data_IF_230082170334
#
_entry.id   IF_230082170334
#
_cell.length_a   1.000
_cell.length_b   1.000
_cell.length_c   1.000
_cell.angle_alpha   90.00
_cell.angle_beta   90.00
_cell.angle_gamma   90.00
#
_symmetry.space_group_name_H-M   'P 1'
#
loop_
_entity.id
_entity.type
_entity.pdbx_description
1 polymer ?
#
# COMPACT_ATOMS: atom_id res chain seq x y z
N UNK A 1 -11.44 -69.15 -31.73
CA UNK A 1 -12.23 -68.18 -31.92
C UNK A 1 -12.58 -67.23 -31.42
N UNK A 2 -13.40 -68.14 -29.95
CA UNK A 2 -14.09 -67.14 -28.85
C UNK A 2 -13.13 -66.43 -28.22
N UNK A 3 -11.94 -67.04 -28.03
CA UNK A 3 -10.67 -66.57 -26.91
C UNK A 3 -10.08 -64.77 -27.50
N UNK A 4 -10.01 -64.30 -29.18
CA UNK A 4 -9.73 -63.20 -29.88
C UNK A 4 -11.00 -62.48 -29.95
N UNK A 5 -12.29 -62.86 -29.61
CA UNK A 5 -13.24 -61.91 -29.85
C UNK A 5 -13.85 -61.47 -28.74
N UNK A 6 -13.09 -62.23 -27.32
CA UNK A 6 -13.06 -61.74 -26.03
C UNK A 6 -11.65 -60.70 -25.43
N UNK A 7 -10.53 -60.75 -26.10
CA UNK A 7 -9.46 -59.73 -26.27
C UNK A 7 -10.17 -58.57 -27.01
N UNK A 8 -10.46 -58.69 -27.90
CA UNK A 8 -10.95 -57.57 -29.12
C UNK A 8 -11.98 -56.68 -28.33
N UNK A 9 -12.84 -57.30 -27.70
CA UNK A 9 -14.04 -56.77 -26.94
C UNK A 9 -13.25 -55.68 -25.54
N UNK A 10 -12.18 -56.47 -24.93
CA UNK A 10 -11.92 -55.92 -24.02
C UNK A 10 -10.79 -54.54 -24.05
N UNK A 11 -10.09 -54.74 -24.92
CA UNK A 11 -9.45 -54.00 -26.07
C UNK A 11 -10.06 -52.30 -26.60
N UNK A 12 -11.46 -52.48 -26.85
CA UNK A 12 -12.53 -51.80 -27.73
C UNK A 12 -13.01 -50.76 -26.29
N UNK A 13 -13.27 -51.92 -25.25
CA UNK A 13 -13.47 -51.06 -23.97
C UNK A 13 -12.56 -50.28 -23.38
N UNK A 14 -11.11 -50.56 -22.97
CA UNK A 14 -9.93 -49.94 -22.52
C UNK A 14 -10.09 -48.49 -23.87
N UNK A 15 -9.74 -48.66 -24.77
CA UNK A 15 -9.91 -47.53 -25.88
C UNK A 15 -10.52 -46.47 -25.39
N UNK A 16 -12.22 -47.02 -25.42
CA UNK A 16 -13.61 -46.03 -25.14
C UNK A 16 -13.48 -45.51 -23.24
N UNK A 17 -12.70 -46.00 -22.58
CA UNK A 17 -12.67 -45.76 -21.12
C UNK A 17 -10.74 -44.36 -21.18
N UNK A 18 -10.13 -44.87 -22.01
CA UNK A 18 -9.16 -43.92 -22.46
C UNK A 18 -9.76 -42.52 -23.05
N UNK A 19 -10.34 -42.70 -24.04
CA UNK A 19 -10.96 -41.45 -24.71
C UNK A 19 -11.51 -40.55 -24.11
N UNK A 20 -12.41 -41.09 -23.10
CA UNK A 20 -13.36 -40.54 -22.11
C UNK A 20 -12.44 -39.65 -20.81
N UNK A 21 -11.61 -40.46 -20.32
CA UNK A 21 -10.47 -39.56 -19.88
C UNK A 21 -9.89 -38.73 -19.87
N UNK A 22 -9.62 -39.00 -21.27
CA UNK A 22 -8.75 -37.62 -22.24
C UNK A 22 -9.50 -36.55 -22.05
N UNK A 23 -10.98 -36.75 -22.66
CA UNK A 23 -12.19 -35.62 -23.12
C UNK A 23 -12.57 -35.03 -21.52
N UNK A 24 -12.67 -35.82 -20.26
CA UNK A 24 -12.44 -35.18 -18.97
C UNK A 24 -11.52 -34.28 -18.53
N UNK A 25 -10.10 -34.71 -18.49
CA UNK A 25 -9.00 -33.88 -18.31
C UNK A 25 -8.84 -32.58 -19.15
N UNK A 26 -9.71 -32.56 -20.57
CA UNK A 26 -9.71 -31.35 -21.35
C UNK A 26 -10.45 -30.48 -20.68
N UNK A 27 -11.70 -31.05 -20.19
CA UNK A 27 -12.92 -30.01 -19.56
C UNK A 27 -12.20 -29.48 -18.38
N UNK A 28 -11.98 -30.38 -17.71
CA UNK A 28 -11.27 -30.11 -16.53
C UNK A 28 -10.11 -28.24 -16.46
N UNK A 29 -9.20 -28.84 -17.50
CA UNK A 29 -8.01 -28.01 -17.43
C UNK A 29 -8.70 -26.44 -18.02
N UNK A 30 -9.86 -26.57 -19.49
CA UNK A 30 -10.58 -25.65 -19.38
C UNK A 30 -11.04 -24.60 -18.88
N UNK A 31 -12.05 -25.91 -17.56
CA UNK A 31 -12.50 -24.93 -16.31
C UNK A 31 -11.73 -24.77 -15.46
N UNK A 32 -9.93 -25.11 -15.25
CA UNK A 32 -9.37 -24.42 -14.26
C UNK A 32 -8.89 -23.15 -14.76
N UNK A 33 -9.28 -23.07 -16.03
CA UNK A 33 -7.95 -21.82 -17.13
C UNK A 33 -9.14 -20.92 -16.50
N UNK A 34 -10.57 -20.88 -16.69
CA UNK A 34 -11.67 -19.94 -16.84
C UNK A 34 -11.60 -19.75 -14.80
N UNK A 35 -11.61 -20.85 -14.00
CA UNK A 35 -11.51 -20.23 -13.10
C UNK A 35 -10.31 -19.28 -12.27
N UNK A 36 -9.07 -19.86 -12.53
CA UNK A 36 -7.55 -18.99 -12.43
C UNK A 36 -7.83 -17.54 -12.84
N UNK A 37 -8.54 -17.26 -14.25
CA UNK A 37 -8.50 -16.16 -15.05
C UNK A 37 -9.00 -15.17 -14.20
N UNK A 38 -10.64 -15.72 -13.89
CA UNK A 38 -11.57 -15.06 -12.90
C UNK A 38 -10.91 -14.49 -11.37
N UNK A 39 -10.31 -15.30 -10.56
CA UNK A 39 -9.49 -15.24 -9.49
C UNK A 39 -8.37 -13.83 -10.16
N UNK A 40 -7.27 -14.26 -10.71
CA UNK A 40 -6.07 -13.97 -10.75
C UNK A 40 -6.85 -11.51 -11.29
N UNK A 41 -7.87 -11.87 -11.67
CA UNK A 41 -8.64 -10.33 -12.02
C UNK A 41 -9.10 -10.06 -10.97
N UNK A 42 -9.88 -10.93 -10.14
CA UNK A 42 -10.29 -10.29 -8.89
C UNK A 42 -9.45 -9.81 -7.75
N UNK A 43 -7.67 -10.42 -7.36
CA UNK A 43 -6.78 -9.86 -7.14
C UNK A 43 -6.47 -8.81 -7.66
N UNK A 44 -6.00 -8.62 -9.19
CA UNK A 44 -5.94 -7.39 -9.53
C UNK A 44 -6.51 -6.22 -8.87
N UNK A 45 -8.14 -6.16 -9.05
CA UNK A 45 -8.85 -5.25 -8.71
C UNK A 45 -8.96 -4.78 -7.17
N UNK A 46 -8.49 -5.92 -6.23
CA UNK A 46 -8.02 -5.83 -5.25
C UNK A 46 -6.24 -4.89 -5.03
N UNK A 47 -5.59 -5.38 -5.95
CA UNK A 47 -4.25 -4.48 -5.93
C UNK A 47 -5.08 -2.75 -6.22
N UNK A 48 -5.40 -2.80 -7.14
CA UNK A 48 -5.78 -1.32 -7.68
C UNK A 48 -6.65 -0.44 -6.51
N UNK A 49 -7.84 -1.48 -5.69
CA UNK A 49 -8.24 -0.20 -4.40
C UNK A 49 -7.08 -0.71 -3.29
N UNK A 50 -6.48 -1.44 -3.16
CA UNK A 50 -4.83 -1.19 -2.73
C UNK A 50 -4.30 0.41 -2.44
N UNK A 51 -4.07 0.15 -3.86
CA UNK A 51 -3.26 1.78 -3.87
C UNK A 51 -3.90 2.84 -4.03
N UNK A 52 -5.74 2.58 -4.28
CA UNK A 52 -6.56 4.36 -3.76
C UNK A 52 -6.56 4.12 -2.67
N UNK A 53 -6.72 3.19 -1.39
CA UNK A 53 -6.56 3.37 -0.21
C UNK A 53 -5.20 3.78 0.62
N UNK A 54 -4.11 3.25 -0.27
CA UNK A 54 -2.64 4.38 0.04
C UNK A 54 -2.62 5.25 -0.23
N UNK A 55 -3.01 6.22 -1.79
CA UNK A 55 -3.13 7.67 -1.51
C UNK A 55 -4.17 8.10 -0.88
N UNK A 56 -5.09 8.01 -0.76
CA UNK A 56 -6.11 8.32 0.51
C UNK A 56 -5.54 8.53 1.63
N UNK A 57 -4.96 7.52 2.22
CA UNK A 57 -4.20 7.87 3.59
C UNK A 57 -2.60 8.82 3.78
N UNK A 58 -2.09 8.92 2.50
CA UNK A 58 -0.94 9.65 2.43
C UNK A 58 -1.44 11.28 2.15
N UNK A 59 -2.59 11.15 1.21
CA UNK A 59 -3.45 12.77 1.14
C UNK A 59 -3.87 12.96 2.40
N UNK A 60 -4.38 12.47 3.11
CA UNK A 60 -5.13 13.00 4.44
C UNK A 60 -4.24 13.03 5.19
N UNK A 61 -3.07 12.37 5.58
CA UNK A 61 -2.28 12.68 6.51
C UNK A 61 -1.03 13.96 6.06
N UNK A 62 -0.93 14.45 4.62
CA UNK A 62 -0.37 14.96 4.24
C UNK A 62 -1.18 16.85 4.61
N UNK A 63 -2.47 16.85 4.18
CA UNK A 63 -3.27 17.88 4.45
C UNK A 63 -3.60 18.08 6.10
N UNK A 64 -3.46 17.17 7.12
CA UNK A 64 -3.81 17.24 8.25
C UNK A 64 -2.19 18.24 8.85
N UNK A 65 -1.30 17.49 8.28
CA UNK A 65 0.10 18.00 8.42
C UNK A 65 0.68 19.49 8.42
N UNK A 66 0.38 19.82 7.18
CA UNK A 66 0.24 21.24 6.74
C UNK A 66 -0.61 21.94 7.14
N UNK A 67 -1.94 21.46 7.31
CA UNK A 67 -2.86 22.48 7.92
C UNK A 67 -2.14 22.79 9.45
N UNK A 68 -1.61 22.30 10.15
CA UNK A 68 -1.58 22.48 11.59
C UNK A 68 0.08 22.90 11.12
N UNK A 69 1.26 22.65 10.68
CA UNK A 69 2.33 23.36 10.33
C UNK A 69 1.99 24.64 9.87
N UNK A 70 0.69 25.22 8.86
CA UNK A 70 0.15 26.27 8.67
C UNK A 70 -0.34 27.35 9.71
N UNK A 71 -1.11 26.70 10.69
CA UNK A 71 -1.48 27.60 11.41
C UNK A 71 -0.16 27.70 12.51
N UNK A 72 0.67 27.04 12.74
CA UNK A 72 1.98 27.38 14.06
C UNK A 72 2.94 28.92 12.96
N UNK A 73 2.81 28.72 11.51
CA UNK A 73 3.68 29.56 10.86
C UNK A 73 2.90 30.74 10.97
N UNK A 74 1.78 30.86 10.52
CA UNK A 74 0.52 31.98 11.16
C UNK A 74 0.88 32.83 12.08
N UNK A 75 0.93 31.78 13.16
CA UNK A 75 0.87 32.18 14.35
C UNK A 75 2.51 33.21 14.44
N UNK A 76 3.60 32.59 14.34
CA UNK A 76 4.98 33.26 14.72
C UNK A 76 5.30 34.60 13.41
N UNK A 77 4.50 34.45 12.27
CA UNK A 77 4.61 35.21 11.50
C UNK A 77 3.65 36.69 12.24
N UNK A 78 2.81 36.68 12.84
CA UNK A 78 2.31 37.26 13.64
C UNK A 78 2.54 37.85 14.87
N UNK A 79 3.11 37.21 15.76
CA UNK A 79 4.47 37.59 16.55
C UNK A 79 5.38 37.98 16.19
N UNK A 80 5.87 37.70 15.54
CA UNK A 80 7.18 38.30 14.78
C UNK A 80 6.90 39.69 14.16
N UNK A 81 5.53 40.13 14.10
CA UNK A 81 4.88 41.19 13.33
C UNK A 81 4.82 42.27 14.40
N UNK A 82 4.03 41.87 15.77
CA UNK A 82 3.75 42.51 16.99
C UNK A 82 4.89 42.99 17.67
N UNK A 83 5.83 42.19 17.85
CA UNK A 83 7.73 42.33 17.94
C UNK A 83 7.71 43.36 17.90
N UNK A 84 8.44 42.98 15.96
CA UNK A 84 8.54 44.50 14.80
C UNK A 84 7.95 45.94 15.76
N UNK A 85 6.54 45.54 15.84
CA UNK A 85 6.20 47.06 15.72
C UNK A 85 6.58 47.78 17.20
N UNK A 86 6.13 46.47 18.40
CA UNK A 86 7.21 46.53 20.04
C UNK A 86 8.62 47.39 19.69
N UNK A 87 9.15 46.94 18.87
CA UNK A 87 10.30 47.57 18.41
C UNK A 87 10.75 48.89 18.05
N UNK A 88 9.63 49.06 17.37
CA UNK A 88 9.95 50.90 16.63
C UNK A 88 8.95 51.34 17.82
N UNK A 89 8.05 51.15 17.99
CA UNK A 89 7.62 51.98 19.01
C UNK A 89 8.39 52.17 20.33
N UNK A 90 9.05 51.20 20.89
CA UNK A 90 10.09 51.67 22.10
C UNK A 90 11.17 52.25 21.37
N UNK A 91 11.90 52.49 20.59
CA UNK A 91 13.14 52.90 19.68
C UNK A 91 12.12 54.74 19.72
N UNK A 92 11.26 54.76 19.30
CA UNK A 92 10.68 56.45 18.95
C UNK A 92 10.72 56.62 20.60
N UNK A 93 9.93 55.75 21.57
CA UNK A 93 9.73 56.03 23.03
C UNK A 93 10.74 56.64 23.72
N UNK A 94 11.99 55.93 22.97
CA UNK A 94 13.46 56.32 23.92
C UNK A 94 13.94 57.70 24.05
N UNK A 95 13.39 58.24 22.39
CA UNK A 95 13.77 59.19 21.87
C UNK A 95 12.73 60.60 22.25
N UNK A 96 12.29 60.10 23.34
CA UNK A 96 10.78 61.15 23.30
C UNK A 96 11.44 62.30 24.75
N UNK A 97 11.11 63.71 24.62
CA UNK A 97 11.46 64.23 25.63
C UNK A 97 10.58 64.64 26.61
N UNK A 98 9.37 63.93 26.31
CA UNK A 98 7.86 64.05 27.06
C UNK A 98 8.21 63.27 27.77
N UNK A 99 8.36 63.14 29.20
CA UNK A 99 9.03 62.42 30.73
C UNK A 99 7.16 61.75 31.35
N UNK A 100 6.26 62.62 30.74
CA UNK A 100 4.75 61.93 31.50
C UNK A 100 4.34 60.80 30.33
N UNK A 101 4.38 61.37 28.85
CA UNK A 101 4.24 60.03 27.71
C UNK A 101 5.36 58.76 27.84
N UNK A 102 6.57 59.20 28.16
CA UNK A 102 7.46 58.11 28.15
C UNK A 102 6.97 57.27 29.91
N UNK A 103 6.65 57.93 30.52
CA UNK A 103 6.29 56.71 31.78
C UNK A 103 4.62 56.10 31.81
N UNK A 104 3.95 56.73 30.93
CA UNK A 104 2.77 56.13 30.76
C UNK A 104 2.82 54.71 29.94
N UNK A 105 3.72 55.07 28.83
CA UNK A 105 3.80 54.19 27.93
C UNK A 105 4.77 52.92 27.65
N UNK A 106 5.82 53.72 28.72
CA UNK A 106 7.06 52.20 28.89
C UNK A 106 6.00 51.43 29.38
N UNK A 107 5.42 51.57 30.52
CA UNK A 107 4.55 50.04 31.06
C UNK A 107 3.60 49.12 30.64
N UNK A 108 2.84 50.04 29.30
CA UNK A 108 2.10 49.63 28.15
C UNK A 108 2.96 48.53 27.42
N UNK A 109 4.24 48.75 27.48
CA UNK A 109 5.35 47.66 26.50
C UNK A 109 6.11 46.78 27.19
N UNK A 110 5.55 46.40 28.66
CA UNK A 110 6.56 45.49 29.43
C UNK A 110 5.05 44.50 29.55
N UNK A 111 3.78 44.61 29.40
CA UNK A 111 2.88 43.46 28.80
C UNK A 111 3.28 42.59 27.62
N UNK A 112 2.75 41.23 28.19
CA UNK A 112 2.63 40.12 27.02
C UNK A 112 1.77 40.96 26.05
N UNK A 113 2.14 39.85 25.10
CA UNK A 113 1.90 39.92 23.77
C UNK A 113 0.56 39.43 23.13
N UNK A 114 -0.44 40.77 22.57
CA UNK A 114 -1.90 40.13 22.70
C UNK A 114 -1.66 38.65 21.64
N UNK A 115 -1.44 38.55 20.83
CA UNK A 115 -1.18 37.04 20.09
C UNK A 115 -0.75 36.62 20.90
N UNK A 116 -0.21 36.45 21.98
CA UNK A 116 0.18 35.57 22.53
C UNK A 116 2.23 34.96 22.68
N UNK A 117 2.88 34.46 23.47
CA UNK A 117 4.05 34.18 23.09
C UNK A 117 4.26 32.20 22.73
N UNK A 118 4.14 31.50 21.31
CA UNK A 118 4.09 30.53 21.00
C UNK A 118 5.40 29.84 22.14
N UNK A 119 5.30 28.81 22.28
CA UNK A 119 6.12 27.93 22.44
C UNK A 119 7.30 27.52 21.73
N UNK A 120 8.87 27.74 22.00
CA UNK A 120 9.66 27.37 21.31
C UNK A 120 9.79 26.09 20.05
N UNK A 121 9.31 26.98 18.52
CA UNK A 121 9.30 25.80 17.41
C UNK A 121 10.22 24.92 17.27
N UNK A 122 10.64 23.84 17.31
CA UNK A 122 11.69 23.00 16.57
C UNK A 122 11.19 22.02 15.45
N UNK A 123 11.47 22.73 14.22
CA UNK A 123 11.51 22.35 12.66
C UNK A 123 12.21 20.95 12.79
N UNK A 124 11.17 20.22 12.22
CA UNK A 124 12.34 18.79 11.83
C UNK A 124 12.80 18.72 10.37
N UNK A 125 13.65 19.14 9.81
CA UNK A 125 14.81 19.42 8.89
C UNK A 125 14.82 18.02 7.83
N UNK A 126 14.55 16.85 8.41
CA UNK A 126 14.17 15.39 7.80
C UNK A 126 12.82 14.56 8.09
N UNK A 127 11.80 15.65 8.04
CA UNK A 127 10.26 14.94 7.74
C UNK A 127 10.05 14.65 5.97
N UNK A 128 9.65 13.63 5.87
CA UNK A 128 9.64 13.04 4.65
C UNK A 128 8.83 11.72 4.86
N UNK A 129 8.10 11.51 3.66
CA UNK A 129 6.88 10.64 3.61
C UNK A 129 8.28 9.01 3.01
N UNK A 130 9.07 9.30 2.82
CA UNK A 130 9.90 8.81 2.25
C UNK A 130 9.99 6.83 2.81
N UNK A 131 10.09 6.59 4.03
CA UNK A 131 9.87 5.65 4.41
C UNK A 131 8.73 4.48 4.42
N UNK A 132 7.42 4.82 3.93
CA UNK A 132 6.18 4.22 3.58
C UNK A 132 6.79 3.92 2.09
N UNK A 133 7.50 4.25 1.33
CA UNK A 133 8.17 3.81 0.07
C UNK A 133 8.68 1.90 0.29
N UNK A 134 9.55 2.21 1.05
CA UNK A 134 10.31 1.01 1.61
C UNK A 134 9.26 0.07 2.06
N UNK A 135 8.25 0.52 3.02
CA UNK A 135 6.58 -0.98 3.37
C UNK A 135 6.15 -1.18 2.10
N UNK A 136 6.16 -0.35 0.68
CA UNK A 136 5.05 -0.54 -0.40
C UNK A 136 6.65 -1.67 -1.27
N UNK A 137 7.41 -1.45 -0.81
CA UNK A 137 8.73 -1.97 -2.00
C UNK A 137 8.43 -3.64 -0.98
N UNK A 138 8.30 -3.56 0.11
CA UNK A 138 9.06 -4.97 0.74
C UNK A 138 7.43 -5.74 1.04
N UNK A 139 6.02 -5.27 0.52
CA UNK A 139 4.97 -5.59 0.01
C UNK A 139 4.70 -6.35 -1.63
N UNK A 140 5.82 -5.89 -1.79
CA UNK A 140 5.79 -5.97 -3.26
C UNK A 140 6.73 -7.56 -3.93
N UNK A 141 7.25 -7.41 -2.83
CA UNK A 141 8.60 -8.53 -2.75
C UNK A 141 8.16 -10.06 -2.36
N UNK A 142 7.21 -9.68 -1.02
CA UNK A 142 6.65 -10.42 -0.36
C UNK A 142 5.21 -11.33 -0.95
N UNK A 143 4.58 -10.93 -2.01
CA UNK A 143 3.63 -11.27 -3.32
C UNK A 143 4.32 -11.79 -3.93
N UNK A 144 5.59 -11.65 -4.75
CA UNK A 144 6.14 -12.20 -5.94
C UNK A 144 6.45 -13.55 -5.23
N UNK A 145 7.18 -13.42 -3.76
CA UNK A 145 7.83 -14.71 -3.16
C UNK A 145 6.81 -15.64 -2.80
N UNK A 146 5.62 -15.21 -2.77
CA UNK A 146 4.34 -16.34 -2.46
C UNK A 146 3.79 -16.49 -3.77
N UNK A 147 3.93 -16.01 -4.86
CA UNK A 147 3.46 -16.19 -6.33
C UNK A 147 4.35 -17.17 -6.54
N UNK A 148 5.58 -17.30 -6.52
CA UNK A 148 6.77 -18.29 -7.00
C UNK A 148 6.38 -19.74 -6.19
N UNK A 149 5.91 -19.58 -4.61
CA UNK A 149 6.09 -20.88 -3.69
C UNK A 149 4.54 -21.71 -4.20
N UNK A 150 3.39 -20.45 -4.67
CA UNK A 150 2.25 -21.48 -5.31
C UNK A 150 2.16 -22.39 -6.41
N UNK A 151 3.06 -21.26 -7.43
CA UNK A 151 3.76 -21.83 -8.62
C UNK A 151 3.84 -22.71 -8.55
N UNK A 152 5.31 -23.47 -7.19
CA UNK A 152 5.98 -24.66 -7.13
C UNK A 152 4.67 -25.79 -6.84
N UNK A 153 3.93 -25.40 -6.00
CA UNK A 153 2.65 -26.33 -5.85
C UNK A 153 2.07 -26.94 -6.96
N UNK A 154 0.93 -26.19 -7.84
CA UNK A 154 0.71 -26.22 -9.19
C UNK A 154 1.83 -26.88 -9.84
N UNK A 155 2.83 -26.80 -10.19
CA UNK A 155 3.60 -27.56 -10.98
C UNK A 155 3.71 -28.56 -10.77
N UNK A 156 3.70 -28.96 -9.53
CA UNK A 156 3.75 -30.57 -9.04
C UNK A 156 2.48 -31.06 -9.44
N UNK A 157 1.39 -30.28 -8.87
CA UNK A 157 -0.03 -30.75 -8.82
C UNK A 157 -0.58 -31.43 -10.50
N UNK A 158 -0.14 -30.44 -11.43
CA UNK A 158 -0.29 -30.83 -13.01
C UNK A 158 0.63 -31.85 -13.76
N UNK A 159 2.05 -31.85 -12.73
CA UNK A 159 3.00 -33.64 -12.84
C UNK A 159 2.54 -34.67 -12.26
N UNK A 160 1.56 -34.57 -10.79
CA UNK A 160 0.92 -35.40 -10.39
C UNK A 160 -0.63 -36.42 -11.04
N UNK A 161 -0.47 -35.50 -11.94
CA UNK A 161 -2.14 -36.10 -12.86
C UNK A 161 -1.98 -37.02 -13.60
N UNK A 162 -1.88 -38.00 -13.59
CA UNK A 162 -1.84 -39.28 -14.32
C UNK A 162 -2.77 -39.95 -14.91
N UNK A 163 -2.72 -39.94 -16.44
CA UNK A 163 -3.94 -40.23 -16.83
C UNK A 163 -4.38 -41.70 -17.46
N UNK A 164 -3.12 -43.09 -17.05
CA UNK A 164 -3.28 -43.99 -16.96
C UNK A 164 -2.06 -44.85 -16.53
N UNK A 165 -2.16 -46.13 -16.21
CA UNK A 165 -1.44 -46.98 -15.27
C UNK A 165 -1.19 -47.57 -16.28
N UNK A 166 0.09 -48.66 -16.88
CA UNK A 166 -0.13 -50.04 -17.65
C UNK A 166 0.00 -50.83 -16.54
N UNK A 167 -0.83 -52.00 -16.73
CA UNK A 167 -0.35 -52.96 -15.75
C UNK A 167 0.90 -53.54 -15.89
N UNK A 168 1.56 -54.07 -15.41
CA UNK A 168 2.99 -55.13 -15.63
C UNK A 168 2.58 -56.64 -16.11
N UNK A 169 3.19 -56.53 -17.58
CA UNK A 169 3.19 -57.99 -18.20
C UNK A 169 4.04 -59.15 -16.98
N UNK A 170 2.93 -59.47 -16.75
CA UNK A 170 3.14 -61.11 -16.13
C UNK A 170 4.04 -61.61 -17.67
N UNK A 171 5.10 -62.07 -17.21
CA UNK A 171 5.95 -62.33 -18.02
C UNK A 171 5.79 -63.65 -18.10
N UNK A 172 5.38 -64.83 -19.25
CA UNK A 172 5.33 -66.26 -19.62
C UNK A 172 5.74 -66.65 -20.30
#
# INVERSE_FOLDING_TARGET
QAENHQKLKVREQELKDMKRVMEGVKRSAEKVHDDTENMLSELQRSMERLQELIEEVMDQASLEKMNQAQEVAENLEAEIKERQKRDTEMKDLASCEDNIYYLQTCDTMTSPLEVGDLPAVHVKQDASFEPIRDVILALGERIEDLCNQELGKITKQVNDTTLFTLGNSKGV
#
